data_IF_614294259933
#
_entry.id   IF_614294259933
#
_cell.length_a   1.000
_cell.length_b   1.000
_cell.length_c   1.000
_cell.angle_alpha   90.00
_cell.angle_beta   90.00
_cell.angle_gamma   90.00
#
_symmetry.space_group_name_H-M   'P 1'
#
loop_
_entity.id
_entity.type
_entity.pdbx_description
1 polymer ?
#
# COMPACT_ATOMS: atom_id res chain seq x y z
N UNK A 1 43.35 -43.19 8.07
CA UNK A 1 41.95 -42.95 7.69
C UNK A 1 41.94 -41.11 7.02
N UNK A 2 42.24 -40.74 6.35
CA UNK A 2 42.42 -38.89 5.92
C UNK A 2 41.29 -38.43 5.40
N UNK A 3 41.10 -37.31 6.22
CA UNK A 3 39.74 -36.74 6.19
C UNK A 3 40.31 -35.53 4.55
N UNK A 4 40.08 -35.46 4.04
CA UNK A 4 40.34 -34.13 2.27
C UNK A 4 39.33 -33.59 2.86
N UNK A 5 40.32 -32.34 3.33
CA UNK A 5 39.46 -31.40 3.65
C UNK A 5 39.08 -30.59 1.59
N UNK A 6 37.61 -30.50 1.42
CA UNK A 6 37.57 -30.17 -0.10
C UNK A 6 38.07 -28.24 0.08
N UNK A 7 38.43 -27.73 -0.89
CA UNK A 7 38.67 -26.42 -0.62
C UNK A 7 37.24 -25.67 -0.72
N UNK A 8 36.51 -24.68 -0.03
CA UNK A 8 35.66 -24.03 -0.09
C UNK A 8 35.83 -22.95 -1.21
N UNK A 9 34.83 -23.34 -2.03
CA UNK A 9 35.49 -22.47 -3.72
C UNK A 9 34.63 -20.80 -3.16
N UNK A 10 35.91 -19.84 -3.16
CA UNK A 10 35.27 -18.42 -2.95
C UNK A 10 34.55 -18.30 -3.84
N UNK A 11 33.37 -17.17 -3.98
CA UNK A 11 32.73 -16.71 -4.86
C UNK A 11 33.05 -14.95 -4.71
N UNK A 12 34.19 -14.94 -5.79
CA UNK A 12 34.29 -13.71 -6.04
C UNK A 12 33.54 -12.45 -6.32
N UNK A 13 33.24 -11.39 -5.71
CA UNK A 13 32.39 -10.61 -5.84
C UNK A 13 31.95 -9.94 -7.07
N UNK A 14 30.50 -10.76 -7.40
CA UNK A 14 29.85 -10.11 -8.22
C UNK A 14 28.80 -8.63 -7.55
N UNK A 15 29.30 -8.43 -6.56
CA UNK A 15 29.10 -7.16 -5.49
C UNK A 15 29.21 -5.58 -6.32
N UNK A 16 30.40 -5.79 -7.35
CA UNK A 16 30.65 -4.21 -7.54
C UNK A 16 29.51 -3.66 -8.53
N UNK A 17 28.73 -5.00 -9.63
CA UNK A 17 28.42 -4.50 -10.80
C UNK A 17 26.93 -4.44 -10.17
N UNK A 18 26.33 -4.71 -8.58
CA UNK A 18 25.41 -5.43 -8.34
C UNK A 18 24.61 -4.05 -7.38
N UNK A 19 25.35 -3.85 -6.85
CA UNK A 19 25.75 -2.95 -6.26
C UNK A 19 25.39 -1.29 -6.63
N UNK A 20 25.89 -1.07 -8.16
CA UNK A 20 26.16 0.36 -8.66
C UNK A 20 25.34 -0.10 -9.31
N UNK A 21 24.22 -1.11 -10.08
CA UNK A 21 22.88 -1.01 -10.61
C UNK A 21 22.07 -0.58 -9.37
N UNK A 22 21.86 -1.54 -7.94
CA UNK A 22 21.23 -0.73 -7.19
C UNK A 22 21.15 0.57 -6.89
N UNK A 23 22.40 1.15 -6.56
CA UNK A 23 22.54 2.47 -6.50
C UNK A 23 22.12 3.61 -6.94
N UNK A 24 22.30 3.04 -8.43
CA UNK A 24 21.17 3.49 -9.33
C UNK A 24 20.28 4.10 -9.49
N UNK A 25 19.51 2.41 -9.43
CA UNK A 25 17.72 2.25 -8.96
C UNK A 25 17.92 2.74 -8.11
N UNK A 26 17.79 2.92 -6.99
CA UNK A 26 17.53 3.60 -5.48
C UNK A 26 18.16 5.19 -6.16
N UNK A 27 19.10 5.95 -6.85
CA UNK A 27 19.27 6.93 -6.64
C UNK A 27 17.85 7.81 -7.56
N UNK A 28 17.53 6.74 -8.71
CA UNK A 28 16.35 7.34 -9.71
C UNK A 28 15.42 7.54 -9.02
N UNK A 29 14.79 6.42 -8.16
CA UNK A 29 13.43 6.35 -7.23
C UNK A 29 13.42 7.32 -5.82
N UNK A 30 14.92 7.56 -6.01
CA UNK A 30 14.76 8.47 -4.47
C UNK A 30 14.24 10.25 -5.12
N UNK A 31 15.10 10.35 -6.52
CA UNK A 31 15.06 11.47 -6.97
C UNK A 31 14.12 12.26 -6.81
N UNK A 32 12.71 12.20 -7.41
CA UNK A 32 11.79 13.33 -6.61
C UNK A 32 11.19 12.97 -5.44
N UNK A 33 11.36 12.47 -4.86
CA UNK A 33 11.35 12.90 -3.79
C UNK A 33 12.03 13.58 -3.00
N UNK A 34 13.25 13.62 -3.17
CA UNK A 34 14.44 14.66 -3.02
C UNK A 34 14.44 16.00 -3.42
N UNK A 35 13.78 15.73 -4.74
CA UNK A 35 13.29 17.40 -5.32
C UNK A 35 12.67 17.84 -4.66
N UNK A 36 11.41 17.15 -4.39
CA UNK A 36 10.32 17.87 -3.26
C UNK A 36 10.60 17.67 -1.93
N UNK A 37 11.74 17.72 -2.06
CA UNK A 37 11.97 18.05 -0.23
C UNK A 37 12.64 19.38 -0.46
N UNK A 38 13.64 19.12 -1.29
CA UNK A 38 14.58 20.35 -1.60
C UNK A 38 13.62 21.84 -1.67
N UNK A 39 12.62 21.21 -2.90
CA UNK A 39 11.95 22.59 -2.87
C UNK A 39 11.36 22.88 -1.82
N UNK A 40 10.59 22.32 -0.96
CA UNK A 40 9.84 22.56 0.14
C UNK A 40 11.12 23.26 1.02
N UNK A 41 12.36 23.27 1.44
CA UNK A 41 12.92 24.07 2.21
C UNK A 41 13.31 25.10 1.68
N UNK A 42 13.40 25.59 -0.30
CA UNK A 42 13.68 26.71 -0.32
C UNK A 42 12.65 27.79 -0.01
N UNK A 43 12.79 29.06 0.08
CA UNK A 43 12.27 30.47 -0.11
C UNK A 43 10.82 30.79 -0.81
N UNK A 44 9.66 31.00 -0.42
CA UNK A 44 8.78 30.84 -1.49
C UNK A 44 8.33 31.25 -2.70
N UNK A 45 8.22 30.59 -3.47
CA UNK A 45 7.76 31.24 -4.99
C UNK A 45 6.60 31.40 -5.58
N UNK A 46 5.81 31.02 -4.56
CA UNK A 46 4.10 31.42 -4.43
C UNK A 46 3.23 30.32 -4.77
N UNK A 47 3.55 29.16 -3.66
CA UNK A 47 2.90 27.66 -3.72
C UNK A 47 2.46 28.07 -2.07
N UNK A 48 1.44 29.09 -1.63
CA UNK A 48 1.53 28.95 0.26
C UNK A 48 0.50 28.00 0.21
N UNK A 49 0.34 26.39 -0.09
CA UNK A 49 -0.87 25.81 0.72
C UNK A 49 -1.43 26.36 1.87
N UNK A 50 -2.34 27.13 2.32
CA UNK A 50 -3.03 27.88 3.28
C UNK A 50 -2.85 26.33 4.44
N UNK A 51 -2.15 26.54 6.20
CA UNK A 51 -2.34 25.73 6.59
C UNK A 51 -3.85 24.93 6.97
N UNK A 52 -4.50 25.39 7.10
CA UNK A 52 -6.13 24.69 7.16
C UNK A 52 -5.96 23.44 5.98
N UNK A 53 -5.98 23.87 4.87
CA UNK A 53 -5.79 22.63 3.74
C UNK A 53 -4.87 21.22 4.20
N UNK A 54 -3.86 21.85 4.66
CA UNK A 54 -2.18 21.01 5.28
C UNK A 54 -3.20 20.29 6.38
N UNK A 55 -3.66 20.72 7.40
CA UNK A 55 -4.06 20.48 8.58
C UNK A 55 -5.28 19.38 8.38
N UNK A 56 -6.58 20.20 7.03
CA UNK A 56 -7.66 19.30 6.92
C UNK A 56 -6.99 17.76 6.35
N UNK A 57 -6.09 17.91 5.62
CA UNK A 57 -5.50 17.37 4.74
C UNK A 57 -4.86 15.97 5.51
N UNK A 58 -3.92 16.15 6.39
CA UNK A 58 -3.24 15.45 7.25
C UNK A 58 -4.02 14.82 8.32
N UNK A 59 -5.24 15.02 8.75
CA UNK A 59 -6.20 14.68 9.62
C UNK A 59 -6.80 13.52 8.95
N UNK A 60 -7.32 13.58 7.56
CA UNK A 60 -8.36 13.30 6.56
C UNK A 60 -7.62 11.70 6.81
N UNK A 61 -6.62 11.67 6.10
CA UNK A 61 -5.72 11.08 5.16
C UNK A 61 -5.07 10.04 7.11
N UNK A 62 -4.84 10.39 8.01
CA UNK A 62 -4.64 9.73 9.27
C UNK A 62 -6.09 9.08 9.89
N UNK A 63 -7.01 9.65 9.64
CA UNK A 63 -8.22 8.96 9.62
C UNK A 63 -8.82 7.93 9.04
N UNK A 64 -8.42 8.10 7.54
CA UNK A 64 -8.35 7.15 6.65
C UNK A 64 -7.80 6.17 7.00
N UNK A 65 -6.64 6.17 7.27
CA UNK A 65 -5.52 5.02 7.22
C UNK A 65 -5.81 4.30 8.77
N UNK A 66 -6.19 4.90 9.65
CA UNK A 66 -6.63 4.22 11.05
C UNK A 66 -8.10 3.65 11.11
N UNK A 67 -8.85 3.93 10.41
CA UNK A 67 -10.42 3.33 10.04
C UNK A 67 -10.21 2.18 8.84
N UNK A 68 -9.82 2.78 7.67
CA UNK A 68 -9.49 1.73 6.91
C UNK A 68 -8.38 0.46 6.56
N UNK A 69 -6.89 1.23 7.15
CA UNK A 69 -6.35 0.26 7.29
C UNK A 69 -6.86 -0.43 8.76
N UNK A 70 -6.63 -0.48 9.70
CA UNK A 70 -7.35 -0.89 10.97
C UNK A 70 -8.74 -2.08 10.70
N UNK A 71 -9.27 -2.18 10.02
CA UNK A 71 -10.41 -2.86 9.23
C UNK A 71 -9.89 -3.96 8.18
N UNK A 72 -9.02 -3.53 7.45
CA UNK A 72 -8.22 -4.65 6.49
C UNK A 72 -7.18 -5.04 7.53
N UNK A 73 -6.19 -4.92 8.51
CA UNK A 73 -5.63 -5.71 9.35
C UNK A 73 -6.72 -6.57 10.12
N UNK A 74 -7.37 -6.05 10.73
CA UNK A 74 -8.15 -7.04 11.86
C UNK A 74 -9.43 -8.43 10.75
N UNK A 75 -9.66 -7.59 9.64
CA UNK A 75 -10.67 -8.54 8.39
C UNK A 75 -9.44 -9.24 7.71
N UNK A 76 -8.55 -9.02 7.18
CA UNK A 76 -7.84 -9.47 6.72
C UNK A 76 -6.74 -10.43 7.25
N UNK A 77 -7.01 -9.91 8.02
CA UNK A 77 -5.54 -10.83 9.02
C UNK A 77 -7.07 -12.25 9.72
N UNK A 78 -7.34 -11.50 10.03
CA UNK A 78 -8.58 -12.91 10.32
C UNK A 78 -9.33 -13.71 9.51
N UNK A 79 -9.66 -13.53 8.48
CA UNK A 79 -9.76 -14.32 7.06
C UNK A 79 -8.74 -15.36 6.80
N UNK A 80 -7.25 -14.86 7.12
CA UNK A 80 -6.75 -15.44 6.75
C UNK A 80 -5.76 -16.34 7.54
N UNK A 81 -6.32 -15.93 9.01
CA UNK A 81 -6.11 -16.91 9.74
C UNK A 81 -7.17 -18.24 10.09
N UNK A 82 -8.78 -17.91 9.81
CA UNK A 82 -9.65 -19.07 9.46
C UNK A 82 -9.44 -19.46 8.17
N UNK A 83 -8.96 -18.94 7.10
CA UNK A 83 -8.59 -20.08 5.76
C UNK A 83 -7.06 -20.96 5.80
N UNK A 84 -6.29 -20.60 6.96
CA UNK A 84 -4.90 -21.33 6.86
C UNK A 84 -4.96 -22.35 8.08
N UNK A 85 -5.66 -22.01 9.07
CA UNK A 85 -5.87 -23.14 10.66
C UNK A 85 -6.74 -23.26 10.87
N UNK A 86 -8.25 -23.06 9.95
CA UNK A 86 -9.24 -23.76 10.30
C UNK A 86 -9.44 -24.96 9.05
N UNK A 87 -10.15 -25.74 9.55
CA UNK A 87 -10.73 -26.63 8.26
C UNK A 87 -12.82 -26.27 8.09
N UNK A 88 -12.83 -26.03 7.17
CA UNK A 88 -14.38 -25.82 6.77
C UNK A 88 -14.53 -25.79 5.09
N UNK A 89 -15.85 -26.15 5.37
CA UNK A 89 -16.30 -26.63 3.84
C UNK A 89 -16.17 -24.93 2.79
N UNK A 90 -15.82 -25.65 1.81
CA UNK A 90 -15.49 -23.93 0.85
C UNK A 90 -14.25 -22.97 1.20
N UNK A 91 -13.35 -23.44 2.08
CA UNK A 91 -11.76 -23.07 2.08
C UNK A 91 -11.48 -22.56 0.52
N UNK A 92 -11.67 -23.32 -0.50
CA UNK A 92 -10.26 -23.23 -1.61
C UNK A 92 -10.70 -22.03 -2.21
N UNK A 93 -12.57 -22.01 -2.19
CA UNK A 93 -13.14 -20.85 -3.17
C UNK A 93 -12.61 -19.21 -2.28
N UNK A 94 -12.44 -19.53 -0.93
CA UNK A 94 -11.99 -18.19 0.09
C UNK A 94 -10.61 -17.45 0.02
N UNK A 95 -9.99 -18.50 -0.31
CA UNK A 95 -7.96 -18.70 -0.63
C UNK A 95 -8.22 -18.16 -1.85
N UNK A 96 -9.19 -18.76 -3.30
CA UNK A 96 -8.88 -17.42 -4.16
C UNK A 96 -9.39 -16.15 -4.03
N UNK A 97 -11.07 -16.21 -3.78
CA UNK A 97 -10.89 -14.46 -3.37
C UNK A 97 -10.46 -13.76 -2.70
N UNK A 98 -9.67 -14.06 -1.52
CA UNK A 98 -8.83 -13.28 -1.25
C UNK A 98 -7.58 -13.27 -1.81
N UNK A 99 -7.64 -13.32 -2.61
CA UNK A 99 -6.17 -12.83 -3.29
C UNK A 99 -6.58 -12.37 -5.20
N UNK A 100 -7.94 -12.16 -5.17
CA UNK A 100 -8.89 -11.39 -6.19
C UNK A 100 -8.48 -10.17 -5.98
N UNK A 101 -8.80 -9.35 -4.74
CA UNK A 101 -8.57 -7.90 -4.33
C UNK A 101 -7.24 -7.29 -5.04
N UNK A 102 -6.12 -8.04 -4.59
CA UNK A 102 -4.93 -7.72 -4.96
C UNK A 102 -4.34 -8.22 -6.50
N UNK A 103 -5.42 -8.38 -7.13
CA UNK A 103 -5.21 -8.50 -8.53
C UNK A 103 -5.75 -7.38 -9.23
N UNK A 104 -6.64 -6.61 -8.65
CA UNK A 104 -7.29 -5.83 -9.51
C UNK A 104 -6.42 -4.20 -9.58
N UNK A 105 -6.56 -3.24 -10.16
CA UNK A 105 -5.66 -2.08 -10.06
C UNK A 105 -6.95 -1.64 -9.18
N UNK A 106 -6.28 -0.73 -8.48
CA UNK A 106 -6.85 0.21 -6.88
C UNK A 106 -8.16 1.39 -7.51
N UNK A 107 -7.93 1.98 -9.18
CA UNK A 107 -8.73 3.07 -9.29
C UNK A 107 -9.72 2.05 -9.67
N UNK A 108 -9.84 0.85 -9.92
CA UNK A 108 -10.95 0.07 -10.34
C UNK A 108 -11.99 -0.29 -9.61
N UNK A 109 -11.43 -0.61 -8.47
CA UNK A 109 -11.67 -0.86 -7.16
C UNK A 109 -12.65 0.04 -6.72
N UNK A 110 -11.98 1.39 -6.75
CA UNK A 110 -12.50 2.82 -6.20
C UNK A 110 -13.71 3.19 -7.07
N UNK A 111 -13.68 2.99 -7.95
CA UNK A 111 -15.15 3.04 -8.91
C UNK A 111 -16.42 2.14 -9.29
N UNK A 112 -15.79 0.67 -8.69
CA UNK A 112 -16.79 -0.62 -8.31
C UNK A 112 -17.24 0.37 -7.17
N UNK A 113 -17.24 0.33 -6.41
CA UNK A 113 -16.93 0.68 -5.02
C UNK A 113 -18.21 1.95 -5.20
N UNK A 114 -17.55 3.13 -5.84
CA UNK A 114 -18.37 4.23 -5.69
C UNK A 114 -19.61 4.50 -6.74
N UNK A 115 -19.75 3.35 -7.74
CA UNK A 115 -20.61 3.32 -8.11
C UNK A 115 -22.22 2.35 -7.82
N UNK A 116 -21.69 1.38 -6.90
CA UNK A 116 -22.31 0.82 -5.72
C UNK A 116 -23.04 1.93 -4.69
N UNK A 117 -21.92 3.07 -4.04
CA UNK A 117 -22.56 3.27 -2.42
C UNK A 117 -22.65 5.18 -3.07
N UNK A 118 -22.88 5.41 -4.11
CA UNK A 118 -23.33 6.96 -5.16
C UNK A 118 -24.41 7.45 -4.43
N UNK A 119 -24.77 8.26 -4.06
CA UNK A 119 -26.24 9.02 -4.54
C UNK A 119 -27.34 8.65 -5.31
N UNK A 120 -28.23 7.26 -4.69
CA UNK A 120 -28.68 6.68 -5.93
C UNK A 120 -28.02 5.12 -6.53
N UNK A 121 -27.14 4.29 -5.79
CA UNK A 121 -26.99 3.54 -6.39
C UNK A 121 -27.61 2.56 -5.32
N UNK A 122 -27.61 1.12 -5.52
CA UNK A 122 -28.04 0.11 -5.05
C UNK A 122 -27.71 -0.11 -3.78
N UNK A 123 -26.73 0.22 -2.98
CA UNK A 123 -26.32 0.40 -1.66
C UNK A 123 -26.58 1.81 -1.03
N UNK A 124 -27.69 1.85 -0.35
CA UNK A 124 -27.83 3.06 0.17
C UNK A 124 -26.79 3.47 1.65
N UNK A 125 -26.09 4.64 0.98
CA UNK A 125 -25.07 4.96 1.99
C UNK A 125 -25.26 6.32 2.22
N UNK A 126 -25.46 6.99 3.63
CA UNK A 126 -25.45 8.49 4.35
C UNK A 126 -23.97 8.70 3.50
N UNK A 127 -24.44 10.18 2.42
CA UNK A 127 -24.04 10.46 1.74
C UNK A 127 -23.11 11.72 2.58
N UNK A 128 -24.25 11.79 3.82
CA UNK A 128 -23.36 13.10 4.93
C UNK A 128 -22.76 12.45 6.10
N UNK A 129 -21.59 13.03 6.24
CA UNK A 129 -20.55 12.60 7.75
C UNK A 129 -19.63 11.80 6.66
N UNK A 130 -19.09 10.47 7.82
CA UNK A 130 -17.69 9.82 7.37
C UNK A 130 -18.09 9.06 6.00
N UNK A 131 -19.42 8.79 5.66
CA UNK A 131 -19.21 7.91 4.46
C UNK A 131 -19.80 8.48 3.15
N UNK A 132 -20.05 10.11 3.50
CA UNK A 132 -19.94 10.79 2.21
C UNK A 132 -18.42 11.18 2.02
N UNK A 133 -17.45 11.88 3.10
CA UNK A 133 -15.98 12.10 3.01
C UNK A 133 -15.15 10.93 2.41
N UNK A 134 -15.87 9.77 2.98
CA UNK A 134 -14.78 8.51 2.37
C UNK A 134 -15.32 7.80 1.20
N UNK A 135 -16.61 8.04 0.25
CA UNK A 135 -16.87 7.21 -0.63
C UNK A 135 -17.10 8.70 -1.94
N UNK A 136 -17.54 9.89 -1.95
CA UNK A 136 -18.05 11.23 -2.34
C UNK A 136 -17.19 12.42 -2.41
#
# INVERSE_FOLDING_TARGET
MSITHAPAASRAPRLDLVALCAAVATLICAGPAVAVITLALLPDQGANFGGALLRDGAVGTALLIAIGGGGAVVLGAGAAWLVSLCKFPGRAMFEWLLVLPLAAPSYVLAYAYSSLTWAGGPVPFPVNGLWGAAFV
#
